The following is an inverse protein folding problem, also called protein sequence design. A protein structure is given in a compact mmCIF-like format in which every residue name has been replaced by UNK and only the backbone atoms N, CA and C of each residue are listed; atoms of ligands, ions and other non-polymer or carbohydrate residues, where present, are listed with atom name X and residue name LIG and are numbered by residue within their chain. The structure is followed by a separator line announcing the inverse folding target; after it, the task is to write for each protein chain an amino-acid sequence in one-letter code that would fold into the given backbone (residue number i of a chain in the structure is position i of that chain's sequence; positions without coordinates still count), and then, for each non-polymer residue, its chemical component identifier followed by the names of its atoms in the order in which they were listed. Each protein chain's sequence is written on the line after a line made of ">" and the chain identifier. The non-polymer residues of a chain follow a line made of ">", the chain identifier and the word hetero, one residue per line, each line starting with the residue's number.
data_IF_611590118379
#
_entry.id   IF_611590118379
#
_cell.length_a   1.000
_cell.length_b   1.000
_cell.length_c   1.000
_cell.angle_alpha   90.00
_cell.angle_beta   90.00
_cell.angle_gamma   90.00
#
_symmetry.space_group_name_H-M   'P 1'
#
loop_
_entity.id
_entity.type
_entity.pdbx_description
1 polymer ?
#
# COMPACT_ATOMS: atom_id res chain seq x y z
N UNK A 1 60.79 4.52 -29.88
CA UNK A 1 60.18 4.22 -28.65
C UNK A 1 59.33 2.88 -28.63
N UNK A 2 58.56 2.69 -29.38
CA UNK A 2 57.58 1.61 -29.08
C UNK A 2 58.67 -0.13 -29.09
N UNK A 3 59.48 0.41 -29.27
CA UNK A 3 60.82 -1.16 -29.96
C UNK A 3 61.44 -1.21 -28.21
N UNK A 4 61.52 -0.43 -27.65
CA UNK A 4 62.09 -0.17 -26.72
C UNK A 4 61.13 -0.43 -24.82
N UNK A 5 59.85 -0.08 -25.21
CA UNK A 5 58.78 -0.21 -24.58
C UNK A 5 58.84 -2.03 -24.90
N UNK A 6 58.38 -2.39 -25.83
CA UNK A 6 58.17 -3.96 -26.15
C UNK A 6 59.64 -4.87 -25.36
N UNK A 7 60.91 -4.39 -25.50
CA UNK A 7 61.83 -4.99 -25.07
C UNK A 7 61.95 -4.75 -23.06
N UNK A 8 61.70 -3.86 -22.59
CA UNK A 8 60.84 -3.51 -21.16
C UNK A 8 60.15 -4.74 -21.04
N UNK A 9 58.94 -4.93 -21.58
CA UNK A 9 58.14 -5.21 -21.58
C UNK A 9 58.09 -7.10 -21.38
N UNK A 10 59.30 -7.42 -22.69
CA UNK A 10 59.45 -8.70 -22.11
C UNK A 10 60.50 -9.50 -21.19
N UNK A 11 61.56 -8.53 -21.20
CA UNK A 11 62.06 -8.44 -19.47
C UNK A 11 61.45 -8.58 -18.38
N UNK A 12 60.36 -7.60 -18.37
CA UNK A 12 59.63 -7.91 -16.84
C UNK A 12 58.22 -8.69 -16.98
N UNK A 13 58.54 -9.49 -18.04
CA UNK A 13 56.98 -10.01 -18.36
C UNK A 13 56.21 -10.71 -17.15
N UNK A 14 57.43 -11.28 -16.37
CA UNK A 14 56.34 -12.28 -14.89
C UNK A 14 56.47 -11.23 -13.96
N UNK A 15 57.04 -9.99 -13.37
CA UNK A 15 56.55 -9.36 -12.70
C UNK A 15 54.98 -8.53 -13.11
N UNK A 16 55.14 -8.30 -14.45
CA UNK A 16 53.89 -7.55 -15.00
C UNK A 16 53.04 -8.64 -14.54
N UNK A 17 52.97 -9.79 -15.44
CA UNK A 17 51.55 -10.63 -15.59
C UNK A 17 51.48 -11.19 -13.75
N UNK A 18 52.48 -11.03 -12.56
CA UNK A 18 52.18 -11.24 -11.38
C UNK A 18 51.25 -9.95 -11.06
N UNK A 19 51.53 -8.48 -11.21
CA UNK A 19 50.97 -7.23 -11.30
C UNK A 19 49.37 -7.27 -11.41
N UNK A 20 49.43 -7.98 -12.94
CA UNK A 20 48.04 -8.01 -13.36
C UNK A 20 47.00 -9.05 -12.78
N UNK A 21 47.28 -10.67 -12.50
CA UNK A 21 46.93 -11.16 -11.34
C UNK A 21 46.81 -10.59 -10.36
N UNK A 22 47.35 -10.10 -9.40
CA UNK A 22 47.13 -9.02 -8.36
C UNK A 22 46.22 -8.04 -8.11
N UNK A 23 46.19 -7.44 -9.83
CA UNK A 23 44.89 -6.51 -9.68
C UNK A 23 43.65 -7.37 -10.03
N UNK A 24 43.70 -8.46 -11.18
CA UNK A 24 42.49 -8.52 -11.15
C UNK A 24 41.93 -9.70 -10.12
N UNK A 25 42.45 -10.58 -9.32
CA UNK A 25 42.65 -10.63 -8.11
C UNK A 25 41.79 -9.85 -7.40
N UNK A 26 42.66 -8.67 -6.44
CA UNK A 26 42.12 -7.67 -5.91
C UNK A 26 40.69 -7.07 -6.72
N UNK A 27 40.83 -6.76 -8.10
CA UNK A 27 39.67 -6.37 -8.45
C UNK A 27 38.18 -7.12 -8.23
N UNK A 28 38.62 -8.00 -8.60
CA UNK A 28 37.71 -9.44 -8.71
C UNK A 28 37.24 -9.64 -6.84
N UNK A 29 38.20 -9.54 -5.84
CA UNK A 29 38.12 -9.51 -4.81
C UNK A 29 37.18 -8.59 -3.77
N UNK A 30 37.56 -7.11 -5.00
CA UNK A 30 36.71 -6.47 -4.01
C UNK A 30 35.18 -5.74 -4.92
N UNK A 31 35.22 -5.92 -6.01
CA UNK A 31 33.92 -6.35 -6.72
C UNK A 31 32.69 -7.47 -6.01
N UNK A 32 33.34 -8.94 -5.59
CA UNK A 32 32.70 -9.54 -4.91
C UNK A 32 32.34 -9.13 -3.49
N UNK A 33 33.30 -8.33 -2.87
CA UNK A 33 33.29 -7.88 -1.52
C UNK A 33 32.09 -6.47 -1.64
N UNK A 34 32.06 -5.81 -2.45
CA UNK A 34 31.98 -4.37 -3.18
C UNK A 34 31.18 -3.98 -1.47
N UNK A 35 29.77 -4.80 -1.35
CA UNK A 35 28.68 -4.52 -0.80
C UNK A 35 28.86 -4.29 1.01
N UNK A 36 29.62 -5.58 1.52
CA UNK A 36 30.07 -5.56 2.73
C UNK A 36 31.28 -4.23 3.10
N UNK A 37 32.51 -4.06 1.80
CA UNK A 37 33.10 -3.10 2.08
C UNK A 37 32.54 -1.78 2.39
N UNK A 38 31.31 -1.36 1.54
CA UNK A 38 30.52 -0.37 1.64
C UNK A 38 29.68 -0.21 3.18
N UNK A 39 29.08 -1.24 3.09
CA UNK A 39 28.41 -1.37 4.65
C UNK A 39 29.42 -1.52 5.29
N UNK A 40 30.43 -1.89 5.83
CA UNK A 40 31.78 -1.46 6.76
C UNK A 40 31.91 -0.46 7.03
N UNK A 41 32.39 0.62 5.53
CA UNK A 41 32.47 2.02 5.92
C UNK A 41 31.52 2.53 5.81
N UNK A 42 30.75 2.39 5.85
CA UNK A 42 29.14 3.18 6.38
C UNK A 42 28.60 3.46 7.95
N UNK A 43 28.90 1.30 8.25
CA UNK A 43 28.99 1.07 9.43
C UNK A 43 30.32 1.71 10.81
N UNK A 44 31.34 2.22 9.99
CA UNK A 44 32.36 3.30 10.91
C UNK A 44 32.01 4.48 10.53
N UNK A 45 31.29 5.13 9.69
CA UNK A 45 30.91 6.69 10.03
C UNK A 45 29.89 6.77 10.58
N UNK A 46 29.10 5.80 10.69
CA UNK A 46 27.74 6.44 11.30
C UNK A 46 27.20 5.56 12.27
N UNK A 47 26.70 5.83 13.95
CA UNK A 47 26.56 5.12 14.76
C UNK A 47 24.83 4.24 14.83
N UNK A 48 24.45 4.50 13.43
CA UNK A 48 23.19 4.02 13.39
C UNK A 48 23.27 1.98 13.93
N UNK A 49 21.83 1.53 14.45
CA UNK A 49 22.24 -0.20 14.55
C UNK A 49 22.34 -0.52 13.13
N UNK A 50 22.38 -1.74 12.65
CA UNK A 50 22.02 -2.80 11.58
C UNK A 50 20.92 -3.34 11.38
N UNK A 51 20.31 -2.94 9.97
CA UNK A 51 19.71 -3.31 9.64
C UNK A 51 18.66 -4.45 10.22
N UNK A 52 17.43 -4.09 10.68
CA UNK A 52 16.48 -5.09 11.37
C UNK A 52 17.47 -5.23 13.21
N UNK A 53 18.28 -4.57 13.78
CA UNK A 53 18.32 -4.24 14.87
C UNK A 53 17.73 -2.98 15.56
N UNK A 54 17.97 -2.37 16.51
CA UNK A 54 17.27 -1.24 17.51
C UNK A 54 17.81 -0.40 18.67
N UNK A 55 18.12 0.73 18.77
CA UNK A 55 18.25 1.45 19.29
C UNK A 55 17.00 2.31 20.17
N UNK A 56 16.03 1.54 20.60
CA UNK A 56 14.81 2.06 20.94
C UNK A 56 14.93 3.40 22.29
N UNK A 57 15.77 3.18 23.68
CA UNK A 57 15.79 3.81 24.29
C UNK A 57 16.51 5.01 23.85
N UNK A 58 17.87 5.43 22.91
CA UNK A 58 18.44 6.28 22.18
C UNK A 58 17.16 7.38 21.45
N UNK A 59 16.57 6.25 20.36
CA UNK A 59 15.15 6.97 19.46
C UNK A 59 14.64 7.40 20.58
N UNK A 60 14.05 7.63 21.58
CA UNK A 60 12.73 7.77 22.54
C UNK A 60 13.63 8.75 22.84
N UNK A 61 14.42 9.02 23.93
CA UNK A 61 15.05 10.12 24.44
C UNK A 61 15.31 11.17 24.01
N UNK A 62 16.26 11.11 22.94
CA UNK A 62 16.89 12.50 21.42
C UNK A 62 15.89 12.80 21.36
N UNK A 63 14.55 11.66 20.77
CA UNK A 63 13.68 12.44 19.09
C UNK A 63 12.30 12.41 19.59
N UNK A 64 11.97 11.10 19.75
CA UNK A 64 10.80 11.05 20.29
C UNK A 64 9.71 11.94 21.03
N UNK A 65 10.64 11.46 22.51
CA UNK A 65 10.19 12.44 23.77
C UNK A 65 10.09 13.90 23.25
N UNK A 66 11.42 14.47 22.90
CA UNK A 66 11.21 15.86 22.61
C UNK A 66 9.94 16.18 21.84
N UNK A 67 9.96 15.52 21.01
CA UNK A 67 8.91 16.00 19.70
C UNK A 67 7.16 15.43 20.08
N UNK A 68 7.25 14.99 21.10
CA UNK A 68 6.19 14.50 21.70
C UNK A 68 5.71 16.13 22.96
N UNK A 69 6.95 16.10 23.34
CA UNK A 69 7.10 17.19 24.58
C UNK A 69 6.64 19.00 24.19
N UNK A 70 7.23 18.98 23.07
CA UNK A 70 6.83 20.26 22.08
C UNK A 70 5.87 20.44 21.91
N UNK A 71 5.30 19.48 20.83
CA UNK A 71 3.59 19.76 20.71
C UNK A 71 2.63 19.46 21.89
N UNK A 72 2.88 18.88 23.07
CA UNK A 72 2.43 18.89 24.18
C UNK A 72 2.47 20.02 25.23
N UNK A 73 3.29 20.47 25.14
CA UNK A 73 3.79 21.74 26.04
C UNK A 73 2.98 22.98 25.91
N UNK A 74 3.23 23.22 24.15
CA UNK A 74 2.10 23.84 23.26
C UNK A 74 1.07 24.25 23.30
N UNK A 75 0.42 23.13 23.94
CA UNK A 75 -1.16 22.60 24.06
C UNK A 75 -1.88 22.32 22.08
N UNK A 76 -0.75 22.14 21.39
CA UNK A 76 -1.17 21.67 20.02
C UNK A 76 -1.86 20.34 19.82
N UNK A 77 -3.34 20.86 19.06
CA UNK A 77 -4.44 19.74 18.77
C UNK A 77 -3.91 19.60 17.50
N UNK A 78 -3.55 18.31 17.19
CA UNK A 78 -3.01 17.34 16.33
C UNK A 78 -4.12 16.80 15.32
N UNK A 79 -5.09 16.21 15.77
CA UNK A 79 -6.54 16.37 15.72
C UNK A 79 -7.49 17.31 14.88
N UNK A 80 -7.04 18.63 15.29
CA UNK A 80 -7.75 20.07 14.59
C UNK A 80 -6.72 20.44 13.58
N UNK A 81 -5.49 20.14 13.38
CA UNK A 81 -5.17 20.47 12.76
C UNK A 81 -5.31 19.52 11.15
N UNK A 82 -5.24 18.30 11.82
CA UNK A 82 -5.68 17.26 10.55
C UNK A 82 -7.73 17.81 10.24
N UNK A 83 -8.26 18.26 10.70
CA UNK A 83 -9.28 18.16 10.33
C UNK A 83 -9.43 20.09 9.51
N UNK A 84 -8.40 20.73 9.40
CA UNK A 84 -7.59 22.01 8.62
C UNK A 84 -7.43 21.85 7.22
N UNK A 85 -7.31 20.66 7.14
CA UNK A 85 -6.85 19.72 5.86
C UNK A 85 -7.96 19.72 4.88
N UNK A 86 -7.77 20.51 3.45
CA UNK A 86 -8.20 20.55 2.78
C UNK A 86 -9.01 19.29 2.43
N UNK A 87 -10.24 19.14 1.96
CA UNK A 87 -11.04 18.19 1.38
C UNK A 87 -10.81 18.41 -0.54
N UNK A 88 -10.31 19.31 -0.71
CA UNK A 88 -10.33 19.94 -2.09
C UNK A 88 -8.62 19.52 -2.71
N UNK A 89 -8.56 18.03 -2.37
CA UNK A 89 -7.29 17.35 -3.49
C UNK A 89 -7.99 16.18 -4.17
N UNK A 90 -9.70 16.07 -3.63
CA UNK A 90 -10.18 14.71 -3.75
C UNK A 90 -11.84 14.62 -5.30
N UNK A 91 -11.38 15.35 -6.29
CA UNK A 91 -12.37 15.56 -7.24
C UNK A 91 -11.45 16.01 -8.62
N UNK A 92 -11.38 15.54 -9.46
CA UNK A 92 -11.36 15.91 -11.25
C UNK A 92 -12.33 16.75 -10.98
N UNK A 93 -11.82 17.91 -11.57
CA UNK A 93 -12.18 19.13 -11.81
C UNK A 93 -13.63 19.09 -13.37
N UNK A 94 -14.53 18.50 -12.50
CA UNK A 94 -15.72 18.99 -12.80
C UNK A 94 -16.77 18.42 -12.13
N UNK A 95 -18.02 19.31 -12.05
CA UNK A 95 -19.28 19.11 -10.84
C UNK A 95 -19.62 20.33 -9.72
N UNK A 96 -20.26 21.16 -10.05
CA UNK A 96 -20.75 22.30 -8.92
C UNK A 96 -22.07 21.18 -8.26
N UNK A 97 -21.90 20.85 -6.47
CA UNK A 97 -22.30 20.36 -5.84
C UNK A 97 -22.90 22.02 -5.15
N UNK A 98 -24.18 22.71 -5.69
CA UNK A 98 -24.50 23.78 -4.80
C UNK A 98 -25.15 23.12 -3.53
N UNK A 99 -24.91 23.14 -2.40
CA UNK A 99 -24.95 22.78 -1.32
C UNK A 99 -23.43 23.21 0.02
N UNK A 100 -23.54 24.03 0.05
CA UNK A 100 -23.09 25.07 1.30
C UNK A 100 -23.53 24.31 2.41
N UNK A 101 -22.44 23.57 3.18
CA UNK A 101 -22.99 23.35 4.36
C UNK A 101 -22.67 24.59 5.29
N UNK A 102 -23.69 25.05 6.05
CA UNK A 102 -24.00 26.33 6.88
C UNK A 102 -22.52 26.58 7.17
N UNK A 103 -21.77 27.64 7.56
CA UNK A 103 -20.48 27.98 7.67
C UNK A 103 -20.50 27.66 9.45
N UNK A 104 -21.67 27.57 10.11
CA UNK A 104 -21.82 27.13 11.24
C UNK A 104 -21.99 26.11 11.94
N UNK A 105 -22.26 24.68 10.85
CA UNK A 105 -22.19 23.81 11.80
C UNK A 105 -20.47 23.51 11.27
N UNK A 106 -19.84 24.14 10.04
CA UNK A 106 -18.40 23.72 10.00
C UNK A 106 -17.90 24.28 11.38
N UNK A 107 -18.16 25.05 12.03
CA UNK A 107 -17.85 25.72 13.10
C UNK A 107 -18.02 25.25 14.68
N UNK A 108 -19.05 24.81 14.81
CA UNK A 108 -19.99 24.03 15.85
C UNK A 108 -19.22 22.40 15.97
N UNK A 109 -19.59 21.57 14.22
CA UNK A 109 -18.56 19.98 14.56
C UNK A 109 -17.17 20.49 14.53
N UNK A 110 -16.08 21.60 14.25
CA UNK A 110 -14.74 21.94 14.96
C UNK A 110 -14.97 22.20 16.25
N UNK A 111 -15.12 22.64 16.84
CA UNK A 111 -15.27 22.62 18.21
C UNK A 111 -15.83 21.94 19.48
N UNK A 112 -15.93 20.84 18.51
CA UNK A 112 -16.67 18.95 19.63
C UNK A 112 -15.05 19.10 19.94
N UNK A 113 -15.11 19.39 21.35
CA UNK A 113 -13.78 18.94 22.24
C UNK A 113 -14.16 17.49 22.40
N UNK A 114 -13.32 16.73 22.95
CA UNK A 114 -13.41 16.03 23.16
C UNK A 114 -13.87 15.73 24.59
N UNK A 115 -14.62 14.93 25.52
CA UNK A 115 -15.44 14.61 26.84
C UNK A 115 -14.73 15.06 27.59
N UNK A 116 -14.79 15.85 28.42
CA UNK A 116 -13.60 16.87 29.78
C UNK A 116 -13.11 18.39 29.21
N UNK A 117 -12.98 19.01 27.82
CA UNK A 117 -12.35 19.82 27.72
C UNK A 117 -13.56 21.10 27.33
N UNK A 118 -13.29 22.14 27.64
CA UNK A 118 -13.89 23.81 27.41
C UNK A 118 -13.82 23.89 25.68
N UNK A 119 -14.75 24.00 25.12
CA UNK A 119 -15.01 24.54 23.49
C UNK A 119 -14.32 25.71 23.31
N UNK A 120 -13.29 25.65 23.14
CA UNK A 120 -12.03 27.10 22.30
C UNK A 120 -12.74 27.39 20.73
N UNK A 121 -13.40 28.65 20.28
CA UNK A 121 -13.72 28.69 18.72
C UNK A 121 -12.45 29.45 18.11
N UNK A 122 -11.53 28.73 17.40
CA UNK A 122 -10.31 28.69 16.39
C UNK A 122 -10.75 28.70 15.04
N UNK A 123 -10.55 29.79 14.33
CA UNK A 123 -10.43 29.15 13.04
C UNK A 123 -9.47 27.84 12.20
N UNK A 124 -9.51 26.80 11.78
CA UNK A 124 -8.56 25.69 11.73
C UNK A 124 -7.59 26.01 10.72
N UNK A 125 -7.69 26.91 9.57
CA UNK A 125 -6.91 27.46 9.05
C UNK A 125 -5.75 28.35 9.59
N UNK A 126 -6.00 29.44 10.39
CA UNK A 126 -5.23 30.02 11.13
C UNK A 126 -4.40 29.41 11.76
N UNK A 127 -5.23 28.32 13.22
CA UNK A 127 -4.53 27.78 14.31
C UNK A 127 -3.58 26.22 12.78
N UNK A 128 -3.89 26.39 12.05
CA UNK A 128 -3.24 25.29 10.95
C UNK A 128 -1.86 25.92 10.80
N UNK A 129 -1.90 27.64 10.37
CA UNK A 129 -0.55 27.87 10.18
C UNK A 129 -0.27 28.57 10.97
N UNK A 130 -0.84 29.08 12.23
CA UNK A 130 0.19 29.27 13.50
C UNK A 130 1.39 27.89 14.25
N UNK A 131 0.82 26.78 14.35
CA UNK A 131 1.26 25.33 14.71
C UNK A 131 2.00 24.85 13.43
N UNK A 132 2.18 24.91 12.24
CA UNK A 132 2.57 24.24 11.02
C UNK A 132 4.01 23.97 11.24
N UNK A 133 5.01 24.94 11.80
CA UNK A 133 6.36 25.17 12.10
C UNK A 133 6.81 24.05 13.00
N UNK A 134 5.84 24.46 13.82
CA UNK A 134 6.31 23.11 15.13
C UNK A 134 6.11 21.83 15.30
N UNK A 135 4.97 21.84 14.21
CA UNK A 135 4.43 20.76 14.31
C UNK A 135 5.61 19.76 13.26
N UNK A 136 6.23 20.08 12.35
CA UNK A 136 6.42 19.67 11.17
C UNK A 136 8.11 19.70 11.49
N UNK A 137 8.55 20.28 12.62
CA UNK A 137 10.08 20.27 13.24
C UNK A 137 9.90 18.72 14.00
N UNK A 138 8.90 18.58 14.75
CA UNK A 138 8.29 17.73 15.59
C UNK A 138 8.13 16.23 14.38
N UNK A 139 7.85 16.53 13.40
CA UNK A 139 7.65 15.48 12.53
C UNK A 139 9.62 14.99 12.11
N UNK A 140 10.02 15.72 11.13
CA UNK A 140 11.86 15.33 11.10
C UNK A 140 12.10 14.67 11.99
N UNK A 141 11.96 15.59 13.59
CA UNK A 141 12.71 14.18 14.56
C UNK A 141 12.21 13.26 14.61
N UNK A 142 10.45 12.97 14.67
CA UNK A 142 10.25 11.31 14.28
C UNK A 142 10.92 11.01 13.07
N UNK A 143 10.69 11.22 12.29
CA UNK A 143 11.12 10.55 11.03
C UNK A 143 13.17 10.49 11.44
N UNK A 144 14.23 10.84 11.87
CA UNK A 144 15.14 10.61 12.46
C UNK A 144 15.21 9.70 13.64
N UNK A 145 14.32 9.58 14.35
CA UNK A 145 14.09 8.65 15.18
C UNK A 145 13.85 6.86 14.81
N UNK A 146 13.63 7.13 13.52
CA UNK A 146 13.36 5.77 12.98
C UNK A 146 14.69 5.28 12.74
N UNK A 147 15.93 6.12 11.86
CA UNK A 147 17.33 5.54 12.07
C UNK A 147 17.68 4.76 12.80
N UNK A 148 16.72 5.00 13.99
CA UNK A 148 17.45 3.88 15.66
C UNK A 148 16.41 2.87 15.94
N UNK A 149 15.23 3.33 16.12
CA UNK A 149 14.34 2.39 16.33
C UNK A 149 12.94 3.15 15.35
N UNK A 150 11.85 1.44 15.21
CA UNK A 150 10.73 1.45 15.03
C UNK A 150 9.56 1.50 16.01
N UNK A 151 10.29 0.56 17.15
CA UNK A 151 9.46 0.22 17.87
C UNK A 151 9.92 0.56 19.44
N UNK A 152 9.11 1.18 20.30
CA UNK A 152 9.59 1.64 21.81
C UNK A 152 8.74 1.39 22.63
N UNK A 153 9.58 0.05 23.38
CA UNK A 153 8.88 -0.95 24.40
C UNK A 153 8.29 0.41 25.82
N UNK A 154 7.31 -0.04 26.67
CA UNK A 154 7.46 0.26 28.18
C UNK A 154 8.49 0.41 28.83
N UNK A 155 9.70 -0.71 28.16
CA UNK A 155 10.81 -0.71 29.62
C UNK A 155 11.80 0.44 28.80
N UNK A 156 11.91 0.14 27.82
CA UNK A 156 12.85 1.15 27.05
C UNK A 156 12.89 2.98 27.47
N UNK A 157 11.46 3.18 27.75
CA UNK A 157 11.29 4.65 28.35
C UNK A 157 11.34 4.62 29.64
N UNK A 158 11.73 3.58 30.45
CA UNK A 158 11.46 3.59 32.22
C UNK A 158 9.85 3.76 32.51
N UNK A 159 9.22 2.91 31.78
CA UNK A 159 7.63 2.68 32.04
C UNK A 159 7.32 1.59 31.94
N UNK A 160 7.17 0.39 32.32
CA UNK A 160 7.33 -0.99 32.27
C UNK A 160 5.89 -0.99 32.31
N UNK A 161 4.93 -1.87 31.62
CA UNK A 161 3.60 -2.18 31.58
C UNK A 161 3.35 -1.38 30.89
N UNK A 162 3.29 -0.34 29.97
CA UNK A 162 2.85 0.65 29.07
C UNK A 162 2.91 -0.20 27.46
N UNK A 163 2.08 0.23 26.42
CA UNK A 163 2.44 -0.31 25.24
C UNK A 163 3.16 0.48 24.55
N UNK A 164 3.80 -0.61 23.64
CA UNK A 164 4.65 -0.33 22.92
C UNK A 164 4.33 0.96 21.57
N UNK A 165 5.49 1.85 22.05
CA UNK A 165 5.10 2.73 20.67
C UNK A 165 5.24 2.65 19.17
N UNK A 166 4.48 2.75 18.56
CA UNK A 166 4.99 2.05 17.15
C UNK A 166 5.04 3.47 16.36
N UNK A 167 6.56 3.85 16.00
CA UNK A 167 6.83 4.90 15.22
C UNK A 167 6.13 5.65 13.74
N UNK A 168 5.53 4.83 13.10
CA UNK A 168 5.45 4.94 11.65
C UNK A 168 3.48 5.30 12.16
N UNK A 169 3.06 4.96 13.22
CA UNK A 169 2.02 5.28 13.63
C UNK A 169 1.92 7.03 14.17
N UNK A 170 2.60 7.29 15.04
CA UNK A 170 3.34 8.59 15.37
C UNK A 170 3.31 9.25 14.56
N UNK A 171 4.50 8.76 13.28
CA UNK A 171 4.21 9.52 12.26
C UNK A 171 3.34 9.69 11.20
N UNK A 172 2.31 9.06 11.18
CA UNK A 172 0.92 8.99 10.57
C UNK A 172 0.39 9.79 11.06
N UNK A 173 0.32 10.07 12.40
CA UNK A 173 -0.51 11.54 13.23
C UNK A 173 -0.01 12.62 12.98
N UNK A 174 1.30 12.86 12.96
CA UNK A 174 1.68 14.18 12.55
C UNK A 174 1.59 14.22 11.19
N UNK A 175 2.04 13.87 10.36
CA UNK A 175 1.95 13.75 8.85
C UNK A 175 0.31 14.35 8.30
N UNK A 176 -0.37 13.31 9.07
CA UNK A 176 -1.56 14.11 8.65
C UNK A 176 -2.26 15.35 9.12
N UNK A 177 -1.64 15.54 10.15
CA UNK A 177 -2.25 16.46 10.63
C UNK A 177 -1.15 18.03 9.69
N UNK A 178 -0.15 17.73 9.17
CA UNK A 178 0.44 19.09 8.58
C UNK A 178 -0.27 18.33 6.55
N UNK A 179 -1.35 17.63 6.61
CA UNK A 179 -2.00 17.26 5.45
C UNK A 179 -0.79 16.76 4.21
N UNK A 180 0.33 15.76 4.73
CA UNK A 180 0.84 14.65 3.77
C UNK A 180 0.77 13.21 4.39
N UNK A 181 -0.50 12.64 4.29
CA UNK A 181 -0.65 11.83 4.58
C UNK A 181 0.25 10.31 3.33
N UNK A 182 0.85 10.99 2.40
CA UNK A 182 1.98 9.91 1.83
C UNK A 182 3.01 9.78 2.69
N UNK A 183 3.75 10.47 3.68
CA UNK A 183 4.32 10.40 4.15
C UNK A 183 4.19 9.76 5.52
N UNK A 184 3.28 9.61 6.13
CA UNK A 184 2.66 8.51 6.86
C UNK A 184 2.03 7.25 6.44
N UNK A 185 2.35 7.49 4.97
CA UNK A 185 2.39 5.85 4.77
C UNK A 185 3.63 5.23 4.28
N UNK A 186 4.39 6.14 3.70
CA UNK A 186 5.87 5.13 3.21
C UNK A 186 6.44 4.63 4.47
N UNK A 187 6.08 5.41 6.09
CA UNK A 187 6.98 5.01 7.39
C UNK A 187 6.14 3.40 7.30
N UNK A 188 5.42 3.62 6.80
CA UNK A 188 4.48 2.03 7.30
C UNK A 188 5.11 0.95 6.49
N UNK A 189 5.36 1.42 4.90
CA UNK A 189 6.22 0.81 4.11
C UNK A 189 8.05 0.31 4.83
N UNK A 190 8.60 0.95 5.08
CA UNK A 190 10.21 1.14 5.69
C UNK A 190 9.99 0.09 7.09
N UNK A 191 8.51 0.45 8.11
CA UNK A 191 8.82 -0.62 9.14
C UNK A 191 8.28 -2.06 8.57
N UNK A 192 7.37 -2.11 7.60
CA UNK A 192 7.46 -3.56 6.69
C UNK A 192 8.44 -4.16 6.48
N UNK A 193 8.97 -3.70 5.57
CA UNK A 193 10.98 -4.23 5.50
C UNK A 193 11.82 -3.86 6.75
N UNK A 194 11.52 -3.39 8.00
CA UNK A 194 12.28 -3.68 9.09
C UNK A 194 11.41 -5.13 9.86
N UNK A 195 10.46 -5.33 9.78
CA UNK A 195 9.86 -6.25 10.28
C UNK A 195 10.54 -7.51 9.55
N UNK A 196 10.76 -7.78 8.19
CA UNK A 196 11.05 -8.56 7.29
C UNK A 196 12.81 -8.85 7.26
N UNK A 197 13.41 -7.55 7.59
CA UNK A 197 14.78 -8.06 7.98
C UNK A 197 14.93 -8.64 9.40
N UNK A 198 14.22 -7.95 10.61
CA UNK A 198 14.20 -8.50 11.93
C UNK A 198 13.94 -9.77 11.79
N UNK A 199 13.43 -10.16 10.90
CA UNK A 199 12.40 -11.52 10.83
C UNK A 199 13.64 -12.78 10.30
N UNK A 200 14.38 -12.14 9.52
CA UNK A 200 15.46 -12.96 8.55
C UNK A 200 16.20 -12.97 9.36
N UNK A 201 16.97 -11.67 10.19
CA UNK A 201 18.40 -12.17 11.45
C UNK A 201 17.70 -13.40 12.08
N UNK A 202 16.24 -12.87 13.02
CA UNK A 202 16.31 -13.97 13.65
C UNK A 202 16.57 -15.45 13.54
N UNK A 203 15.96 -15.42 12.44
CA UNK A 203 16.04 -17.30 12.00
C UNK A 203 17.43 -17.24 11.66
N UNK A 204 18.21 -16.38 10.74
CA UNK A 204 19.72 -16.54 10.31
C UNK A 204 20.45 -16.83 11.65
N UNK A 205 20.53 -16.28 12.78
CA UNK A 205 20.53 -16.62 13.94
C UNK A 205 20.08 -17.67 14.81
N UNK A 206 19.16 -18.32 14.79
CA UNK A 206 18.67 -19.06 15.94
C UNK A 206 18.70 -20.80 14.81
N UNK A 207 18.71 -20.89 13.69
CA UNK A 207 18.81 -21.73 12.43
C UNK A 207 20.02 -21.80 11.26
N UNK A 208 21.15 -21.09 11.69
CA UNK A 208 22.36 -20.63 10.50
C UNK A 208 21.95 -21.76 9.47
N UNK A 209 22.26 -23.17 10.11
CA UNK A 209 22.44 -24.59 8.71
C UNK A 209 21.02 -24.02 8.01
N UNK A 210 20.03 -24.48 8.38
CA UNK A 210 18.68 -24.50 7.67
C UNK A 210 18.47 -23.46 7.01
N UNK A 211 19.05 -22.09 7.20
CA UNK A 211 18.73 -21.20 6.53
C UNK A 211 19.96 -21.33 5.08
N UNK A 212 21.34 -21.05 5.75
CA UNK A 212 22.18 -20.85 4.71
C UNK A 212 22.04 -21.65 3.44
N UNK A 213 21.50 -23.03 3.46
CA UNK A 213 21.78 -23.88 1.95
C UNK A 213 19.96 -23.50 1.18
N UNK A 214 19.05 -22.18 2.30
CA UNK A 214 17.83 -22.35 0.99
C UNK A 214 18.09 -21.59 0.48
N UNK A 215 17.43 -21.77 -1.50
CA UNK A 215 17.20 -20.43 -2.21
C UNK A 215 16.65 -19.23 -1.55
N UNK A 216 17.21 -18.17 -2.76
CA UNK A 216 16.51 -16.84 -1.81
C UNK A 216 15.03 -16.85 -1.59
N UNK A 217 14.28 -17.09 -2.59
CA UNK A 217 12.62 -17.48 -2.29
C UNK A 217 12.32 -18.17 -1.76
N UNK A 218 12.89 -19.08 -1.10
CA UNK A 218 12.48 -20.38 -0.14
C UNK A 218 13.41 -19.48 1.37
N UNK A 219 14.03 -18.93 1.47
CA UNK A 219 14.11 -17.94 2.78
C UNK A 219 13.09 -17.16 2.82
N UNK A 220 12.72 -16.27 1.80
CA UNK A 220 11.63 -14.90 2.06
C UNK A 220 9.94 -15.62 2.09
N UNK A 221 9.77 -17.08 2.05
CA UNK A 221 8.86 -17.55 2.47
C UNK A 221 8.70 -18.01 3.92
N UNK A 222 9.64 -18.79 4.13
CA UNK A 222 10.12 -18.69 5.67
C UNK A 222 10.22 -17.38 6.58
N UNK A 223 11.00 -16.34 6.32
CA UNK A 223 10.36 -14.98 6.76
C UNK A 223 8.93 -14.58 7.09
N UNK A 224 8.35 -14.80 5.87
CA UNK A 224 6.57 -14.35 5.49
C UNK A 224 6.31 -15.54 6.55
N UNK A 225 6.55 -16.83 6.41
CA UNK A 225 5.96 -17.85 7.54
C UNK A 225 6.07 -17.82 9.01
N UNK A 226 6.76 -16.90 9.61
CA UNK A 226 7.30 -16.38 10.90
C UNK A 226 6.59 -15.00 11.40
N UNK A 227 6.15 -14.54 10.27
CA UNK A 227 5.61 -13.57 10.68
C UNK A 227 4.11 -12.94 10.42
N UNK A 228 3.73 -14.60 10.04
CA UNK A 228 2.05 -14.71 9.48
C UNK A 228 1.17 -14.62 11.39
N UNK A 229 1.86 -14.49 12.11
CA UNK A 229 0.93 -14.28 12.91
C UNK A 229 0.80 -13.00 13.65
N UNK A 230 1.86 -11.72 13.65
CA UNK A 230 2.19 -11.23 13.91
C UNK A 230 1.16 -9.85 13.64
N UNK A 231 0.43 -9.59 14.62
CA UNK A 231 -0.07 -8.36 14.37
C UNK A 231 -0.14 -6.89 13.99
N UNK A 232 1.36 -6.65 14.10
CA UNK A 232 1.93 -5.01 13.90
C UNK A 232 1.97 -5.65 12.78
N UNK A 233 2.86 -6.62 12.25
CA UNK A 233 3.31 -7.08 10.37
C UNK A 233 1.76 -6.67 9.59
N UNK A 234 0.99 -7.50 10.40
CA UNK A 234 -0.18 -7.58 9.37
C UNK A 234 -1.04 -5.80 9.40
N UNK A 235 -0.93 -5.14 10.39
CA UNK A 235 -1.35 -3.82 10.37
C UNK A 235 -0.52 -2.95 9.47
N UNK A 236 0.78 -3.12 9.76
CA UNK A 236 1.47 -2.13 8.69
C UNK A 236 1.64 -2.31 7.47
N UNK A 237 1.41 -3.91 6.88
CA UNK A 237 0.72 -4.18 5.71
C UNK A 237 -0.54 -3.57 5.01
N UNK A 238 -1.65 -3.31 6.03
CA UNK A 238 -2.69 -2.80 5.71
C UNK A 238 -2.67 -1.21 5.92
N UNK A 239 -2.03 -0.86 7.11
CA UNK A 239 -1.47 1.01 6.39
C UNK A 239 -0.84 1.42 5.63
N UNK A 240 -0.02 0.94 4.74
CA UNK A 240 1.29 0.82 3.94
C UNK A 240 -0.17 0.87 2.45
N UNK A 241 -1.13 -0.15 2.27
CA UNK A 241 -1.94 0.15 1.21
C UNK A 241 -2.68 0.81 1.10
N UNK A 242 -2.99 1.67 2.24
CA UNK A 242 -3.78 2.95 2.53
C UNK A 242 -4.60 3.25 3.70
N UNK A 243 -5.01 2.14 4.37
CA UNK A 243 -5.69 1.88 5.67
C UNK A 243 -7.28 1.86 5.16
N UNK A 244 -7.86 0.96 5.93
CA UNK A 244 -9.27 0.92 5.61
C UNK A 244 -10.12 -0.48 6.04
N UNK A 245 -11.11 -0.77 6.09
CA UNK A 245 -11.53 -2.01 5.93
C UNK A 245 -11.66 -1.77 4.42
N UNK A 246 -11.49 -3.37 3.16
CA UNK A 246 -11.31 -3.26 2.48
C UNK A 246 -12.96 -2.62 1.91
N UNK A 247 -12.03 -1.97 1.00
CA UNK A 247 -13.54 -1.18 0.05
C UNK A 247 -13.25 -1.49 -1.17
N UNK A 248 -14.68 -1.70 -2.01
CA UNK A 248 -14.13 -1.80 -3.68
C UNK A 248 -13.23 -0.78 -3.95
N UNK A 249 -11.97 -1.08 -5.07
CA UNK A 249 -10.95 -0.08 -5.42
C UNK A 249 -11.78 0.38 -6.85
N UNK A 250 -12.42 1.93 -6.76
CA UNK A 250 -12.39 2.09 -8.31
C UNK A 250 -11.79 3.07 -8.90
N UNK A 251 -11.24 2.63 -9.81
CA UNK A 251 -10.44 2.71 -10.67
C UNK A 251 -10.67 4.69 -11.03
N UNK A 252 -11.56 5.07 -11.40
CA UNK A 252 -12.37 6.60 -11.85
C UNK A 252 -12.17 7.01 -10.40
N UNK A 253 -12.54 6.16 -9.20
CA UNK A 253 -12.33 7.41 -7.65
C UNK A 253 -10.57 7.33 -7.33
N UNK A 254 -9.65 6.70 -8.28
CA UNK A 254 -8.45 6.80 -7.62
C UNK A 254 -8.16 7.95 -7.15
N UNK A 255 -7.65 7.89 -6.08
CA UNK A 255 -7.19 9.64 -5.35
C UNK A 255 -5.79 9.02 -5.28
N UNK A 256 -5.00 10.25 -4.78
CA UNK A 256 -3.50 9.58 -4.82
C UNK A 256 -2.49 9.24 -3.70
N UNK A 257 -4.18 9.22 -2.54
CA UNK A 257 -4.00 8.67 -1.29
C UNK A 257 -3.96 7.25 -1.19
N UNK A 258 -3.89 6.18 -1.84
CA UNK A 258 -3.55 5.00 -1.94
C UNK A 258 -2.29 4.21 -2.54
N UNK A 259 -1.68 3.54 -2.03
CA UNK A 259 -0.73 2.42 -2.75
C UNK A 259 -1.07 1.77 -4.46
N UNK A 260 -2.31 1.80 -4.28
CA UNK A 260 -2.57 1.24 -5.76
C UNK A 260 -2.83 2.22 -6.77
N UNK A 261 -3.05 3.34 -6.10
CA UNK A 261 -2.79 4.48 -7.16
C UNK A 261 -2.03 5.05 -7.47
N UNK A 262 -0.65 4.86 -7.02
CA UNK A 262 0.73 5.49 -7.14
C UNK A 262 1.59 4.49 -7.06
N UNK A 263 1.83 3.11 -6.74
CA UNK A 263 2.79 2.43 -6.96
C UNK A 263 1.71 0.85 -7.25
N UNK A 264 1.19 0.65 -8.31
CA UNK A 264 0.13 -0.33 -8.18
C UNK A 264 0.46 -1.84 -8.26
N UNK A 265 2.12 -1.91 -8.85
CA UNK A 265 2.85 -3.24 -8.63
C UNK A 265 3.30 -3.15 -7.25
N UNK A 266 3.54 -2.33 -6.48
CA UNK A 266 4.06 -2.67 -5.59
C UNK A 266 3.22 -3.07 -4.56
N UNK A 267 1.95 -2.01 -5.00
CA UNK A 267 0.83 -3.13 -4.26
C UNK A 267 0.07 -4.01 -4.39
N UNK A 268 0.55 -4.55 -5.74
CA UNK A 268 -0.02 -6.11 -5.56
C UNK A 268 0.96 -6.67 -4.96
N UNK A 269 2.37 -6.57 -4.88
CA UNK A 269 3.44 -7.09 -3.97
C UNK A 269 3.49 -7.48 -2.27
N UNK A 270 2.51 -5.93 -1.82
CA UNK A 270 2.03 -5.63 -0.82
C UNK A 270 1.05 -6.25 -0.57
N UNK A 271 -0.33 -6.98 -1.34
CA UNK A 271 -0.89 -7.82 -1.48
C UNK A 271 -0.91 -8.92 -0.86
N UNK A 272 0.06 -10.13 -2.10
CA UNK A 272 0.72 -11.17 -1.81
C UNK A 272 1.38 -11.62 -0.37
N UNK A 273 2.08 -10.44 -0.09
CA UNK A 273 2.77 -10.52 1.43
C UNK A 273 1.51 -10.89 2.73
N UNK A 274 0.26 -9.91 2.32
CA UNK A 274 -0.97 -9.48 3.38
C UNK A 274 -1.95 -11.02 3.03
N UNK A 275 -1.67 -11.55 2.13
CA UNK A 275 -2.85 -12.23 2.10
C UNK A 275 -2.34 -14.24 2.36
N UNK A 276 -0.71 -14.27 2.34
CA UNK A 276 0.26 -14.80 2.81
C UNK A 276 0.00 -14.68 4.61
N UNK A 277 0.10 -13.64 4.82
CA UNK A 277 -0.21 -13.13 6.21
C UNK A 277 -1.39 -13.44 6.90
N UNK A 278 -2.28 -13.03 6.41
CA UNK A 278 -3.73 -13.05 6.67
C UNK A 278 -4.07 -14.24 7.43
N UNK A 279 -5.51 -14.33 8.41
CA UNK A 279 -6.39 -14.98 8.39
C UNK A 279 -7.33 -15.23 7.85
N UNK A 280 -7.81 -16.75 7.89
CA UNK A 280 -8.69 -16.91 6.36
C UNK A 280 -9.79 -16.51 6.38
N UNK A 281 -10.30 -15.53 7.30
CA UNK A 281 -11.81 -15.19 7.08
C UNK A 281 -11.50 -13.62 7.05
N UNK A 282 -10.40 -13.03 5.97
CA UNK A 282 -9.83 -12.01 5.50
C UNK A 282 -9.66 -12.44 3.88
N UNK A 283 -9.13 -13.55 3.88
CA UNK A 283 -8.70 -13.56 2.55
C UNK A 283 -9.53 -13.13 1.03
N UNK A 284 -11.38 -13.60 1.73
CA UNK A 284 -12.08 -13.20 0.51
C UNK A 284 -12.14 -11.92 0.18
N UNK A 285 -11.69 -10.87 0.80
CA UNK A 285 -11.56 -9.24 0.80
C UNK A 285 -10.78 -8.78 0.39
N UNK A 286 -9.06 -9.88 0.98
CA UNK A 286 -8.04 -9.36 0.24
C UNK A 286 -7.88 -9.99 -1.53
N UNK A 287 -8.41 -10.50 -1.83
CA UNK A 287 -8.65 -11.65 -3.59
C UNK A 287 -9.63 -10.28 -3.89
N UNK A 288 -10.45 -9.98 -3.76
CA UNK A 288 -10.96 -9.15 -3.93
C UNK A 288 -10.64 -7.64 -4.80
N UNK A 289 -9.52 -7.07 -3.76
CA UNK A 289 -8.82 -6.27 -4.02
C UNK A 289 -7.63 -6.61 -4.63
N UNK A 290 -7.00 -7.41 -4.61
CA UNK A 290 -5.92 -7.99 -5.68
C UNK A 290 -6.29 -7.84 -6.80
N UNK A 291 -7.49 -8.96 -6.69
CA UNK A 291 -7.75 -9.30 -8.34
C UNK A 291 -8.31 -7.92 -9.26
N UNK A 292 -9.05 -6.64 -8.41
CA UNK A 292 -9.27 -5.13 -8.63
C UNK A 292 -7.67 -4.82 -9.12
N UNK A 293 -6.72 -4.56 -8.62
CA UNK A 293 -5.80 -4.31 -8.59
C UNK A 293 -4.93 -4.98 -10.09
N UNK A 294 -4.98 -6.22 -10.16
CA UNK A 294 -4.47 -6.79 -11.14
C UNK A 294 -5.26 -6.46 -12.37
N UNK A 295 -6.44 -6.24 -12.67
CA UNK A 295 -7.38 -6.27 -13.72
C UNK A 295 -6.84 -4.66 -14.42
N UNK A 296 -6.82 -3.71 -13.38
CA UNK A 296 -6.44 -2.47 -13.92
C UNK A 296 -4.70 -2.17 -14.12
N UNK A 297 -4.22 -3.11 -13.69
CA UNK A 297 -2.36 -2.94 -14.33
C UNK A 297 -2.41 -3.50 -15.86
N UNK A 298 -3.49 -4.49 -15.82
CA UNK A 298 -3.55 -5.32 -17.32
C UNK A 298 -4.39 -4.48 -18.28
N UNK A 299 -5.32 -3.46 -17.49
CA UNK A 299 -5.96 -2.16 -18.60
C UNK A 299 -5.03 -1.38 -18.62
N UNK A 300 -4.23 -0.93 -18.29
CA UNK A 300 -2.31 0.17 -18.12
C UNK A 300 -1.47 -0.65 -19.06
N UNK A 301 -1.75 -2.12 -19.57
CA UNK A 301 -0.75 -2.28 -20.54
C UNK A 301 0.81 -2.77 -19.58
N UNK A 302 0.82 -3.41 -18.31
CA UNK A 302 2.17 -3.51 -17.56
C UNK A 302 2.19 -4.95 -18.13
N UNK A 303 3.82 -4.60 -18.98
CA UNK A 303 4.11 -6.25 -19.48
C UNK A 303 5.01 -7.26 -18.43
N UNK A 304 5.26 -6.27 -17.54
CA UNK A 304 6.11 -6.74 -16.28
C UNK A 304 5.35 -8.45 -15.70
N UNK A 305 4.19 -8.48 -16.07
CA UNK A 305 3.58 -9.51 -15.34
C UNK A 305 3.13 -10.40 -16.73
N UNK A 306 3.39 -11.75 -16.89
CA UNK A 306 2.82 -13.12 -17.71
C UNK A 306 1.38 -13.03 -17.06
N UNK A 307 0.78 -12.22 -18.28
CA UNK A 307 -0.92 -12.53 -18.35
C UNK A 307 -1.63 -12.18 -17.13
N UNK A 308 -1.80 -10.74 -16.60
CA UNK A 308 -2.08 -9.81 -16.13
C UNK A 308 -3.88 -10.17 -15.79
N UNK A 309 -4.10 -10.50 -16.88
CA UNK A 309 -6.00 -10.46 -16.89
C UNK A 309 -6.60 -12.05 -16.09
N UNK A 310 -5.42 -12.88 -16.83
CA UNK A 310 -5.60 -14.48 -16.07
C UNK A 310 -5.69 -13.82 -14.71
N UNK A 311 -4.37 -14.14 -14.55
CA UNK A 311 -3.93 -13.75 -12.50
C UNK A 311 -5.07 -12.94 -11.76
N UNK A 312 -5.84 -11.96 -12.99
CA UNK A 312 -7.14 -10.85 -11.99
C UNK A 312 -8.28 -11.60 -11.80
N UNK A 313 -8.49 -13.18 -13.17
CA UNK A 313 -10.05 -13.59 -12.74
C UNK A 313 -10.15 -14.96 -12.22
N UNK A 314 -8.79 -15.39 -11.77
CA UNK A 314 -7.77 -16.33 -10.72
C UNK A 314 -8.49 -16.18 -9.94
N UNK A 315 -7.67 -14.68 -9.02
CA UNK A 315 -8.09 -13.76 -7.65
C UNK A 315 -9.35 -14.07 -7.37
N UNK A 316 -10.29 -12.92 -8.17
CA UNK A 316 -11.81 -12.74 -8.46
C UNK A 316 -12.31 -14.26 -8.26
N UNK A 317 -12.08 -15.04 -8.66
CA UNK A 317 -12.88 -16.22 -8.54
C UNK A 317 -12.90 -16.83 -7.08
N UNK A 318 -11.77 -16.74 -6.56
CA UNK A 318 -11.00 -16.64 -5.04
C UNK A 318 -12.15 -16.06 -4.06
N UNK A 319 -12.52 -15.01 -4.45
CA UNK A 319 -13.56 -13.86 -3.50
C UNK A 319 -14.59 -14.19 -4.33
N UNK A 320 -15.09 -14.46 -5.57
CA UNK A 320 -16.50 -15.06 -5.71
C UNK A 320 -16.78 -16.38 -5.00
N UNK A 321 -16.07 -16.92 -4.17
CA UNK A 321 -16.67 -18.33 -3.51
C UNK A 321 -17.28 -17.88 -2.03
N UNK A 322 -17.00 -16.43 -1.78
CA UNK A 322 -17.61 -16.15 -0.64
C UNK A 322 -19.16 -15.18 -0.84
N UNK A 323 -20.12 -15.46 -0.50
CA UNK A 323 -21.50 -15.13 -0.25
C UNK A 323 -21.57 -13.73 -0.47
N UNK A 324 -21.19 -12.79 0.90
CA UNK A 324 -21.15 -10.95 0.82
C UNK A 324 -20.09 -10.49 -0.52
N UNK A 325 -19.57 -11.18 -0.82
CA UNK A 325 -18.31 -10.23 -2.51
C UNK A 325 -18.98 -11.29 -3.19
N UNK A 326 -19.50 -12.55 -3.99
CA UNK A 326 -19.63 -12.92 -4.86
C UNK A 326 -19.54 -11.87 -6.32
N UNK A 327 -21.23 -10.69 -5.58
CA UNK A 327 -21.67 -9.98 -6.61
C UNK A 327 -20.36 -9.06 -7.38
N UNK A 328 -20.05 -8.43 -6.21
CA UNK A 328 -18.81 -7.54 -6.81
C UNK A 328 -17.92 -8.17 -7.44
N UNK A 329 -16.95 -9.27 -6.96
CA UNK A 329 -16.35 -9.96 -7.91
C UNK A 329 -16.74 -10.41 -9.11
N UNK A 330 -18.11 -11.18 -9.32
CA UNK A 330 -18.41 -11.36 -10.85
C UNK A 330 -18.88 -10.16 -11.73
N UNK A 331 -18.70 -8.68 -10.88
CA UNK A 331 -18.81 -7.48 -11.56
C UNK A 331 -17.66 -7.15 -12.19
N UNK A 332 -16.76 -7.47 -11.22
CA UNK A 332 -15.11 -7.10 -12.37
C UNK A 332 -14.72 -7.97 -12.77
N UNK A 333 -14.86 -9.82 -13.24
CA UNK A 333 -14.97 -10.15 -13.87
C UNK A 333 -15.44 -10.01 -14.97
N UNK A 334 -16.40 -9.83 -14.96
CA UNK A 334 -17.78 -9.28 -15.80
C UNK A 334 -16.88 -8.12 -17.06
N UNK A 335 -15.97 -7.17 -16.24
CA UNK A 335 -15.56 -6.22 -17.01
C UNK A 335 -14.19 -6.78 -17.54
N UNK A 336 -13.82 -7.53 -16.87
CA UNK A 336 -12.28 -8.33 -17.76
C UNK A 336 -12.56 -8.36 -18.73
N UNK A 337 -13.55 -9.91 -18.76
CA UNK A 337 -14.00 -10.46 -19.97
C UNK A 337 -14.20 -9.68 -21.09
N UNK A 338 -14.90 -8.66 -20.85
CA UNK A 338 -15.62 -7.52 -22.20
C UNK A 338 -14.35 -7.01 -22.59
N UNK A 339 -13.54 -6.36 -21.44
CA UNK A 339 -12.67 -5.71 -22.16
C UNK A 339 -11.37 -6.79 -22.53
N UNK A 340 -11.25 -8.11 -23.38
CA UNK A 340 -10.74 -9.41 -23.48
C UNK A 340 -11.55 -9.70 -24.98
N UNK A 341 -12.54 -8.89 -25.33
CA UNK A 341 -13.63 -9.51 -26.16
C UNK A 341 -14.22 -10.93 -26.07
N UNK A 342 -14.37 -11.50 -24.45
CA UNK A 342 -14.72 -12.57 -24.48
C UNK A 342 -16.31 -12.43 -24.20
N UNK A 343 -17.03 -12.59 -24.77
CA UNK A 343 -18.55 -11.70 -24.22
C UNK A 343 -19.51 -12.95 -24.31
N UNK A 344 -19.27 -14.36 -24.34
CA UNK A 344 -19.95 -15.14 -23.59
C UNK A 344 -19.35 -15.21 -22.50
N UNK A 345 -18.10 -15.60 -22.23
CA UNK A 345 -18.10 -15.63 -20.52
C UNK A 345 -18.60 -14.25 -19.65
N UNK A 346 -18.43 -12.89 -20.35
CA UNK A 346 -18.98 -12.11 -19.47
C UNK A 346 -20.58 -12.34 -19.43
N UNK A 347 -21.43 -12.64 -20.83
CA UNK A 347 -22.72 -13.26 -20.42
C UNK A 347 -23.28 -14.12 -19.45
N UNK A 348 -22.33 -15.17 -19.34
CA UNK A 348 -22.03 -16.26 -18.47
C UNK A 348 -22.34 -15.81 -16.58
N UNK A 349 -21.09 -14.87 -16.92
CA UNK A 349 -21.25 -13.92 -15.22
C UNK A 349 -22.48 -13.17 -14.35
N UNK A 350 -22.51 -12.25 -15.96
CA UNK A 350 -24.21 -11.87 -15.88
C UNK A 350 -25.35 -12.48 -15.82
N UNK A 351 -25.25 -13.62 -15.85
CA UNK A 351 -26.11 -14.85 -15.72
C UNK A 351 -26.32 -15.24 -14.05
N UNK A 352 -24.83 -15.47 -13.67
CA UNK A 352 -25.02 -15.62 -12.04
C UNK A 352 -25.27 -14.52 -11.25
N UNK A 353 -24.65 -13.29 -11.86
CA UNK A 353 -25.05 -12.16 -11.08
C UNK A 353 -26.41 -12.16 -10.64
N UNK A 354 -27.50 -12.12 -11.96
CA UNK A 354 -28.51 -12.48 -12.48
C UNK A 354 -29.66 -13.05 -11.13
N UNK A 355 -28.83 -14.03 -11.03
CA UNK A 355 -29.50 -15.21 -9.84
C UNK A 355 -29.59 -14.94 -8.11
N UNK A 356 -28.32 -13.98 -8.50
CA UNK A 356 -27.89 -13.49 -6.61
C UNK A 356 -28.87 -12.14 -6.65
N UNK A 357 -29.28 -11.11 -7.32
CA UNK A 357 -29.40 -10.09 -7.30
C UNK A 357 -30.72 -9.53 -8.12
N UNK A 358 -31.51 -9.00 -7.81
CA UNK A 358 -32.83 -8.69 -8.66
C UNK A 358 -32.53 -7.32 -9.33
N UNK A 359 -32.03 -8.42 -10.44
CA UNK A 359 -31.00 -6.99 -11.98
C UNK A 359 -32.27 -5.36 -11.85
N UNK A 360 -33.45 -5.83 -11.90
CA UNK A 360 -34.41 -4.46 -11.83
C UNK A 360 -34.10 -3.49 -10.39
N UNK A 361 -33.54 -3.88 -9.66
CA UNK A 361 -33.00 -2.94 -8.53
C UNK A 361 -32.83 -2.01 -8.58
N UNK A 362 -32.03 -0.75 -8.03
CA UNK A 362 -31.55 0.21 -8.62
C UNK A 362 -30.11 -0.20 -7.96
N UNK A 363 -29.71 -0.70 -6.37
CA UNK A 363 -28.40 -1.21 -6.94
C UNK A 363 -27.94 -2.33 -7.78
N UNK A 364 -28.30 -2.91 -8.90
CA UNK A 364 -28.10 -3.17 -9.84
C UNK A 364 -27.70 -2.56 -11.15
N UNK A 365 -27.81 -1.30 -10.60
CA UNK A 365 -27.48 -0.38 -12.06
C UNK A 365 -26.13 -0.60 -13.00
N UNK A 366 -24.67 -0.75 -11.92
CA UNK A 366 -24.14 -1.50 -12.67
C UNK A 366 -23.58 -2.69 -13.62
N UNK A 367 -24.43 -3.72 -13.14
CA UNK A 367 -24.91 -5.02 -13.42
C UNK A 367 -25.26 -4.85 -14.82
N UNK A 368 -26.59 -3.70 -14.51
CA UNK A 368 -27.51 -3.68 -15.88
C UNK A 368 -26.63 -3.09 -17.03
N UNK A 369 -25.72 -1.89 -17.13
CA UNK A 369 -24.99 -1.09 -17.40
C UNK A 369 -24.13 -2.48 -18.52
N UNK A 370 -23.31 -3.32 -17.45
CA UNK A 370 -22.41 -4.22 -17.94
C UNK A 370 -23.22 -5.38 -19.29
N UNK A 371 -24.37 -5.91 -18.74
CA UNK A 371 -25.34 -6.50 -19.61
C UNK A 371 -25.72 -5.68 -21.09
N UNK A 372 -25.71 -4.49 -21.10
CA UNK A 372 -25.91 -3.90 -22.11
C UNK A 372 -24.63 -3.51 -23.12
N UNK A 373 -23.37 -3.71 -22.36
CA UNK A 373 -22.42 -3.47 -22.88
C UNK A 373 -22.08 -4.77 -23.90
N UNK A 374 -22.07 -5.87 -23.02
CA UNK A 374 -21.85 -7.03 -23.13
C UNK A 374 -22.97 -7.74 -24.68
N UNK A 375 -24.08 -7.14 -24.64
CA UNK A 375 -24.96 -7.65 -25.27
C UNK A 375 -24.52 -6.74 -26.65
N UNK A 376 -24.67 -5.38 -26.63
CA UNK A 376 -24.38 -4.93 -28.03
C UNK A 376 -22.71 -4.53 -28.20
N UNK A 377 -22.04 -5.26 -28.07
CA UNK A 377 -20.64 -5.61 -28.56
C UNK A 377 -20.57 -6.70 -28.92
N UNK A 378 -21.79 -8.09 -28.48
CA UNK A 378 -22.28 -9.15 -29.84
C UNK A 378 -23.20 -8.43 -30.88
N UNK A 379 -23.33 -7.48 -31.07
CA UNK A 379 -24.46 -6.94 -32.20
C UNK A 379 -25.77 -7.28 -31.45
N UNK A 380 -26.33 -7.89 -30.31
CA UNK A 380 -27.34 -7.88 -30.19
C UNK A 380 -28.02 -6.68 -29.35
N UNK A 381 -27.99 -5.54 -30.53
CA UNK A 381 -28.39 -3.97 -29.67
C UNK A 381 -29.74 -3.51 -29.41
N UNK A 382 -30.87 -4.99 -29.68
CA UNK A 382 -32.24 -4.75 -29.24
C UNK A 382 -32.64 -5.22 -27.73
N UNK A 383 -31.81 -6.18 -27.62
CA UNK A 383 -31.51 -7.19 -26.34
C UNK A 383 -30.98 -6.40 -25.45
N UNK A 384 -29.76 -5.62 -26.00
CA UNK A 384 -29.23 -4.55 -25.17
C UNK A 384 -30.19 -3.13 -24.83
N UNK A 385 -30.86 -2.73 -25.57
CA UNK A 385 -31.95 -1.82 -25.31
C UNK A 385 -32.51 -2.18 -23.69
N UNK A 386 -33.00 -3.45 -23.85
CA UNK A 386 -33.86 -4.04 -22.29
C UNK A 386 -33.50 -3.87 -20.84
N UNK A 387 -31.93 -3.50 -20.78
CA UNK A 387 -30.60 -3.03 -19.97
C UNK A 387 -30.70 -1.76 -19.35
N UNK A 388 -31.14 -0.67 -20.55
CA UNK A 388 -31.44 0.51 -20.02
C UNK A 388 -32.26 0.98 -19.02
N UNK A 389 -31.33 1.81 -18.38
CA UNK A 389 -32.25 2.87 -16.88
C UNK A 389 -34.01 3.11 -17.40
N UNK A 390 -34.67 2.25 -17.17
CA UNK A 390 -36.01 2.28 -17.42
C UNK A 390 -36.50 3.24 -16.34
N UNK A 391 -37.24 4.47 -17.28
CA UNK A 391 -37.85 5.52 -16.15
C UNK A 391 -39.19 4.96 -17.71
N UNK A 392 -39.83 4.61 -16.85
CA UNK A 392 -41.21 3.97 -17.90
C UNK A 392 -41.86 2.96 -17.86
N UNK A 393 -43.02 2.73 -18.70
CA UNK A 393 -43.35 1.21 -18.91
C UNK A 393 -42.47 0.55 -19.84
N UNK A 394 -42.46 -0.95 -19.03
CA UNK A 394 -41.57 -1.65 -19.66
C UNK A 394 -41.99 -2.27 -21.21
N UNK A 395 -41.01 -2.11 -22.13
CA UNK A 395 -41.55 -2.63 -23.48
C UNK A 395 -41.86 -4.18 -23.71
N UNK A 396 -42.74 -4.75 -24.62
CA UNK A 396 -43.34 -5.95 -24.90
C UNK A 396 -41.94 -6.93 -24.78
N UNK A 397 -41.47 -6.66 -25.40
CA UNK A 397 -39.77 -7.41 -25.84
C UNK A 397 -38.81 -7.25 -24.83
N UNK A 398 -38.63 -6.70 -23.70
CA UNK A 398 -38.30 -6.18 -22.43
C UNK A 398 -38.25 -7.30 -21.24
N UNK A 399 -39.88 -8.01 -21.36
CA UNK A 399 -40.80 -8.52 -20.32
C UNK A 399 -39.60 -9.75 -19.89
N UNK A 400 -39.21 -10.63 -20.59
CA UNK A 400 -38.08 -11.55 -20.19
C UNK A 400 -36.45 -11.44 -20.48
N UNK A 401 -36.35 -10.17 -20.35
CA UNK A 401 -34.74 -9.52 -20.42
C UNK A 401 -33.46 -10.52 -19.98
N UNK A 402 -34.45 -11.36 -18.53
CA UNK A 402 -33.24 -11.83 -18.58
C UNK A 402 -32.99 -13.47 -19.21
N UNK A 403 -33.69 -13.85 -20.36
CA UNK A 403 -33.21 -15.21 -21.40
C UNK A 403 -32.15 -14.12 -22.56
N UNK A 404 -32.10 -13.12 -22.58
CA UNK A 404 -31.04 -12.57 -23.14
C UNK A 404 -29.56 -12.79 -22.24
N UNK A 405 -29.44 -13.10 -20.96
CA UNK A 405 -28.56 -13.29 -20.37
C UNK A 405 -28.26 -15.21 -20.39
N UNK A 406 -29.02 -15.88 -21.11
CA UNK A 406 -29.35 -17.30 -20.88
C UNK A 406 -28.18 -17.58 -22.13
#
# INVERSE_FOLDING_TARGET
>A
MIRLILRQMSKYRWPILGLVLIWLGAGYWLMNNRYNLVSFLSAISTDFPDPGRQDSSHAYFQYVKPALDSVEDEGIRLDLMKRACPERSERPFFEVNLARNHWLDKIQNWNIASPGESPRVVEPEGYWKENKELVLESLQELIHATYYAYEVSGEDRGLPGQETILLPALITRFAEALCMPLMGRLSWGDYVEFQEQRAYLEMEEGEPEYFKYRLPAERDLLTLGSLRNSRNYQEALLQYLGGGAPSPFSPEGCNTRSLVCLAPREAFQVYNKLIFAAPEERLPYLYLEQGQVLGWLARKGDHSLEEPYSLALDTLSGAAAHRSLERIARVEMTRIYLQKELYEEARAELRQISLIVNIDAPEAAEARELARKTLSAQGLHKEADCFSEILGTIRPHCQNRLEYLR
#
